data_IF_308036314928
#
_entry.id   IF_308036314928
#
_cell.length_a   1.000
_cell.length_b   1.000
_cell.length_c   1.000
_cell.angle_alpha   90.00
_cell.angle_beta   90.00
_cell.angle_gamma   90.00
#
_symmetry.space_group_name_H-M   'P 1'
#
loop_
_entity.id
_entity.type
_entity.pdbx_description
1 polymer ?
#
# COMPACT_ATOMS: atom_id res chain seq x y z
N UNK A 1 -43.35 -4.71 -35.83
CA UNK A 1 -42.15 -5.42 -34.67
C UNK A 1 -41.14 -4.18 -35.00
N UNK A 2 -41.08 -3.70 -33.63
CA UNK A 2 -40.18 -2.56 -33.90
C UNK A 2 -39.83 -2.12 -32.34
N UNK A 3 -38.06 -2.69 -32.03
CA UNK A 3 -36.90 -2.65 -30.97
C UNK A 3 -35.99 -2.86 -31.24
N UNK A 4 -35.21 -1.62 -31.41
CA UNK A 4 -33.99 -1.66 -30.86
C UNK A 4 -33.74 -0.02 -30.25
N UNK A 5 -33.84 0.21 -29.25
CA UNK A 5 -33.24 1.60 -28.27
C UNK A 5 -32.09 0.60 -27.52
N UNK A 6 -31.24 1.19 -27.14
CA UNK A 6 -30.22 0.86 -26.26
C UNK A 6 -28.62 1.89 -26.46
N UNK A 7 -29.04 3.13 -26.41
CA UNK A 7 -28.32 3.77 -25.13
C UNK A 7 -26.84 3.28 -24.61
N UNK A 8 -25.55 4.15 -25.56
CA UNK A 8 -24.31 4.38 -24.24
C UNK A 8 -25.13 5.08 -22.98
N UNK A 9 -24.02 4.30 -22.38
CA UNK A 9 -23.36 5.30 -21.29
C UNK A 9 -22.58 4.18 -20.63
N UNK A 10 -20.86 5.29 -20.75
CA UNK A 10 -20.55 6.18 -20.17
C UNK A 10 -20.03 5.72 -18.75
N UNK A 11 -18.49 6.31 -18.88
CA UNK A 11 -17.88 6.08 -17.45
C UNK A 11 -18.55 6.41 -16.28
N UNK A 12 -18.42 5.69 -15.12
CA UNK A 12 -18.96 5.59 -13.54
C UNK A 12 -17.59 5.50 -13.06
N UNK A 13 -16.48 6.26 -13.25
CA UNK A 13 -15.37 6.19 -11.94
C UNK A 13 -15.97 6.41 -11.13
N UNK A 14 -16.41 6.16 -10.06
CA UNK A 14 -17.11 6.47 -8.67
C UNK A 14 -16.06 6.64 -7.77
N UNK A 15 -15.61 7.80 -7.95
CA UNK A 15 -14.49 8.45 -7.05
C UNK A 15 -15.73 8.92 -5.60
N UNK A 16 -15.58 7.93 -4.41
CA UNK A 16 -15.90 8.03 -3.42
C UNK A 16 -15.01 8.93 -2.58
N UNK A 17 -15.73 9.75 -1.90
CA UNK A 17 -14.90 10.60 -1.42
C UNK A 17 -14.82 10.45 0.29
N UNK A 18 -14.39 11.46 1.47
CA UNK A 18 -14.32 11.23 2.79
C UNK A 18 -12.97 10.33 3.36
N UNK A 19 -12.47 11.73 4.50
CA UNK A 19 -12.04 12.43 5.00
C UNK A 19 -11.19 12.75 5.73
N UNK A 20 -10.30 13.88 5.73
CA UNK A 20 -9.53 14.20 6.61
C UNK A 20 -8.75 13.35 7.61
N UNK A 21 -7.59 13.08 7.45
CA UNK A 21 -6.69 12.69 8.30
C UNK A 21 -5.47 14.06 8.80
N UNK A 22 -6.24 14.80 9.59
CA UNK A 22 -5.39 15.74 10.16
C UNK A 22 -4.71 15.26 11.15
N UNK A 23 -3.43 16.18 11.20
CA UNK A 23 -2.75 16.25 12.93
C UNK A 23 -2.29 14.67 13.65
N UNK A 24 -1.01 14.80 13.50
CA UNK A 24 -0.16 15.03 14.53
C UNK A 24 1.59 14.90 14.58
N UNK A 25 2.30 16.03 15.07
CA UNK A 25 3.21 16.20 15.97
C UNK A 25 4.54 15.53 15.31
N UNK A 26 5.14 16.76 14.87
CA UNK A 26 6.97 16.56 15.03
C UNK A 26 8.12 15.71 15.63
N UNK A 27 7.36 14.96 16.50
CA UNK A 27 8.20 14.18 17.45
C UNK A 27 8.44 13.05 16.64
N UNK A 28 9.87 13.05 16.44
CA UNK A 28 10.78 11.95 15.64
C UNK A 28 10.08 10.92 16.19
N UNK A 29 9.16 10.26 14.74
CA UNK A 29 8.33 8.83 14.75
C UNK A 29 9.48 7.94 14.73
N UNK A 30 9.13 6.67 15.48
CA UNK A 30 10.04 5.72 15.81
C UNK A 30 10.02 5.21 14.26
N UNK A 31 9.90 5.56 13.64
CA UNK A 31 9.63 4.76 12.05
C UNK A 31 10.71 5.63 10.87
N UNK A 32 10.97 6.54 11.46
CA UNK A 32 12.00 7.70 11.04
C UNK A 32 13.11 6.64 10.44
N UNK A 33 13.32 6.98 9.26
CA UNK A 33 14.40 6.30 8.47
C UNK A 33 14.06 4.33 8.26
N UNK A 34 12.48 4.39 8.54
CA UNK A 34 12.33 2.60 7.61
C UNK A 34 11.91 2.73 6.47
N UNK A 35 11.82 1.65 5.81
CA UNK A 35 11.60 1.52 4.07
C UNK A 35 10.65 0.56 4.25
N UNK A 36 9.49 1.45 3.67
CA UNK A 36 8.48 0.07 3.32
C UNK A 36 8.61 0.03 1.88
N UNK A 37 7.91 -1.48 1.48
CA UNK A 37 7.20 -2.09 0.31
C UNK A 37 5.67 -1.90 0.22
N UNK A 38 5.08 -1.24 -0.47
CA UNK A 38 3.67 -1.73 -1.18
C UNK A 38 3.50 -2.10 -1.90
N UNK A 39 3.01 -3.86 -1.81
CA UNK A 39 2.88 -4.70 -3.42
C UNK A 39 1.74 -4.56 -3.64
N UNK A 40 0.98 -4.21 -5.07
CA UNK A 40 -0.20 -3.59 -5.65
C UNK A 40 -0.46 -2.52 -5.56
N UNK A 41 -1.72 -2.35 -5.34
CA UNK A 41 -2.81 -0.97 -5.67
C UNK A 41 -3.07 -0.51 -6.59
N UNK A 42 -3.52 0.80 -6.20
CA UNK A 42 -3.80 1.72 -7.95
C UNK A 42 -2.78 2.50 -7.91
N UNK A 43 -2.06 2.98 -9.00
CA UNK A 43 -0.51 4.09 -9.61
C UNK A 43 -0.97 5.67 -9.01
N UNK A 44 -2.60 5.26 -9.41
CA UNK A 44 -3.06 7.01 -8.98
C UNK A 44 -2.90 7.30 -7.39
N UNK A 45 -3.03 6.33 -6.48
CA UNK A 45 -2.94 6.94 -4.67
C UNK A 45 -1.24 6.74 -4.51
N UNK A 46 -0.56 5.95 -5.17
CA UNK A 46 0.71 6.04 -5.06
C UNK A 46 1.81 7.42 -4.06
N UNK A 47 1.19 8.48 -5.28
CA UNK A 47 2.04 9.76 -4.59
C UNK A 47 1.38 9.91 -2.98
N UNK A 48 -0.10 9.86 -2.88
CA UNK A 48 -0.08 10.34 -1.54
C UNK A 48 0.36 9.39 -0.52
N UNK A 49 -0.08 8.20 -0.67
CA UNK A 49 0.69 7.14 0.01
C UNK A 49 1.80 7.12 0.45
N UNK A 50 2.89 7.47 -0.29
CA UNK A 50 4.47 8.14 -0.12
C UNK A 50 4.41 9.15 0.33
N UNK A 51 3.27 10.29 0.60
CA UNK A 51 3.16 11.52 1.14
C UNK A 51 3.25 11.18 2.70
N UNK A 52 2.07 10.47 3.12
CA UNK A 52 1.93 9.87 3.68
C UNK A 52 3.03 9.49 5.03
N UNK A 53 3.67 8.22 4.02
CA UNK A 53 4.90 7.61 4.86
C UNK A 53 5.59 8.34 5.10
N UNK A 54 6.13 9.41 4.15
CA UNK A 54 7.15 10.38 4.44
C UNK A 54 6.78 11.57 5.80
N UNK A 55 5.53 12.27 6.26
CA UNK A 55 4.91 12.30 7.03
C UNK A 55 5.22 11.59 8.44
N UNK A 56 5.71 10.40 8.25
CA UNK A 56 5.93 9.42 9.19
C UNK A 56 7.37 9.62 9.61
N UNK A 57 8.05 9.85 8.73
CA UNK A 57 9.58 9.82 8.77
C UNK A 57 10.00 8.57 7.81
N UNK A 58 9.39 7.95 7.24
CA UNK A 58 9.54 6.81 6.60
C UNK A 58 9.50 6.43 4.92
N UNK A 59 10.53 5.78 4.07
CA UNK A 59 10.59 5.71 2.77
C UNK A 59 9.00 4.82 2.43
N UNK A 60 8.50 5.38 1.17
CA UNK A 60 7.90 4.22 0.70
C UNK A 60 8.85 4.13 -1.08
N UNK A 61 8.78 2.41 -0.51
CA UNK A 61 8.64 2.04 -2.30
C UNK A 61 7.89 1.22 -2.61
N UNK A 62 6.79 1.73 -3.34
CA UNK A 62 5.60 1.08 -4.26
C UNK A 62 6.35 -0.52 -5.39
N UNK A 63 5.32 -1.19 -5.50
CA UNK A 63 5.64 -2.16 -6.30
C UNK A 63 4.47 -2.64 -7.19
N UNK A 64 3.85 -2.73 -8.26
CA UNK A 64 2.74 -2.62 -8.76
C UNK A 64 2.30 -4.28 -8.89
N UNK A 65 2.97 -5.59 -8.37
CA UNK A 65 2.18 -6.69 -7.98
C UNK A 65 2.05 -7.79 -9.27
N UNK A 66 3.15 -7.15 -9.93
CA UNK A 66 2.95 -8.16 -11.09
C UNK A 66 2.61 -7.63 -12.86
N UNK A 67 2.05 -6.47 -12.91
CA UNK A 67 1.17 -6.43 -13.92
C UNK A 67 1.95 -5.24 -15.15
N UNK A 68 3.22 -4.72 -14.34
CA UNK A 68 3.94 -3.98 -15.32
C UNK A 68 5.55 -4.15 -14.36
N UNK A 69 6.06 -4.75 -13.59
CA UNK A 69 6.95 -5.56 -13.06
C UNK A 69 6.78 -6.33 -13.01
N UNK A 70 8.42 -6.91 -13.17
CA UNK A 70 8.85 -8.71 -12.63
C UNK A 70 8.57 -8.60 -11.29
N UNK A 71 7.95 -9.45 -10.76
CA UNK A 71 7.27 -9.95 -9.32
C UNK A 71 9.10 -10.66 -8.77
N UNK A 72 9.95 -10.53 -9.57
CA UNK A 72 11.41 -11.32 -9.24
C UNK A 72 11.94 -9.54 -8.69
N UNK A 73 11.69 -8.55 -8.83
CA UNK A 73 11.86 -7.24 -8.08
C UNK A 73 11.70 -7.18 -6.91
N UNK A 74 10.49 -7.86 -6.67
CA UNK A 74 10.13 -7.54 -4.89
C UNK A 74 10.96 -9.05 -4.21
N UNK A 75 11.98 -9.85 -5.01
CA UNK A 75 12.72 -10.47 -3.69
C UNK A 75 13.70 -9.49 -3.94
N UNK A 76 14.47 -8.43 -5.17
CA UNK A 76 15.57 -7.75 -4.31
C UNK A 76 15.56 -6.72 -3.87
N UNK A 77 14.00 -6.11 -3.79
CA UNK A 77 13.58 -4.61 -2.82
C UNK A 77 13.72 -5.56 -1.43
N UNK A 78 12.89 -6.95 -1.35
CA UNK A 78 12.60 -7.06 0.44
C UNK A 78 14.14 -6.89 1.31
N UNK A 79 14.94 -7.41 0.72
CA UNK A 79 15.95 -7.22 1.43
C UNK A 79 16.20 -5.82 2.20
N UNK A 80 16.02 -4.62 1.46
CA UNK A 80 16.38 -3.50 2.09
C UNK A 80 15.39 -2.81 2.71
N UNK A 81 14.00 -2.99 2.49
CA UNK A 81 13.03 -2.81 3.29
C UNK A 81 12.55 -3.58 4.51
N UNK A 82 12.11 -2.51 5.51
CA UNK A 82 11.82 -3.08 7.06
C UNK A 82 10.42 -4.11 7.16
N UNK A 83 9.38 -3.46 6.21
CA UNK A 83 7.95 -3.96 6.42
C UNK A 83 7.80 -4.13 5.32
N UNK A 84 6.56 -4.86 4.97
CA UNK A 84 5.91 -4.88 3.49
C UNK A 84 3.85 -5.02 3.70
N UNK A 85 3.57 -4.22 3.03
CA UNK A 85 2.34 -3.94 2.87
C UNK A 85 1.32 -4.60 1.63
N UNK A 86 0.11 -4.95 1.84
CA UNK A 86 -0.19 -5.99 0.90
C UNK A 86 -1.55 -6.27 0.96
N UNK A 87 -2.02 -5.05 0.10
CA UNK A 87 -3.58 -4.65 -0.22
C UNK A 87 -4.12 -6.41 -0.97
N UNK A 88 -5.24 -6.51 -0.39
CA UNK A 88 -5.76 -7.76 -0.75
C UNK A 88 -6.77 -7.74 -1.77
N UNK A 89 -7.22 -6.62 -2.01
CA UNK A 89 -8.31 -6.35 -3.08
C UNK A 89 -7.89 -5.92 -4.32
N UNK A 90 -6.38 -5.49 -4.34
CA UNK A 90 -5.26 -5.15 -5.37
C UNK A 90 -4.29 -5.63 -5.37
N UNK A 91 -4.14 -6.65 -5.71
CA UNK A 91 -2.83 -7.59 -5.86
C UNK A 91 -3.12 -9.07 -6.56
N UNK A 92 -1.86 -9.26 -7.56
CA UNK A 92 -1.75 -11.00 -8.54
C UNK A 92 -1.54 -11.79 -7.73
N UNK A 93 -1.98 -13.18 -7.50
CA UNK A 93 -1.73 -14.44 -6.86
C UNK A 93 -0.53 -14.98 -6.27
N UNK A 94 0.23 -14.48 -7.66
CA UNK A 94 1.56 -14.96 -7.65
C UNK A 94 2.42 -13.67 -6.79
N UNK A 95 2.16 -12.08 -6.76
CA UNK A 95 2.45 -11.54 -5.74
C UNK A 95 2.33 -11.67 -4.29
N UNK A 96 1.82 -11.79 -4.47
CA UNK A 96 0.86 -12.11 -2.79
C UNK A 96 1.74 -13.72 -2.38
N UNK A 97 2.26 -14.45 -2.80
CA UNK A 97 2.76 -15.87 -2.64
C UNK A 97 4.23 -15.57 -2.85
N UNK A 98 4.80 -14.87 -3.81
CA UNK A 98 6.42 -14.06 -3.82
C UNK A 98 6.35 -13.59 -2.23
N UNK A 99 5.57 -12.21 -1.90
CA UNK A 99 6.01 -11.32 -0.99
C UNK A 99 5.78 -12.55 0.60
N UNK A 100 4.82 -13.06 0.60
CA UNK A 100 4.57 -13.95 1.70
C UNK A 100 6.35 -14.79 2.07
N UNK A 101 6.48 -15.88 1.15
CA UNK A 101 7.13 -16.25 0.79
C UNK A 101 9.20 -15.63 1.33
N UNK A 102 8.66 -14.60 0.56
CA UNK A 102 10.14 -13.56 0.63
C UNK A 102 10.04 -12.84 2.13
N UNK A 103 8.76 -12.45 2.34
CA UNK A 103 8.78 -11.89 3.99
C UNK A 103 9.37 -13.24 5.27
N UNK A 104 8.89 -14.16 5.06
CA UNK A 104 9.48 -15.16 5.53
C UNK A 104 10.68 -15.23 5.55
N UNK A 105 11.11 -15.77 4.36
CA UNK A 105 12.73 -16.20 4.08
C UNK A 105 13.47 -14.61 4.63
N UNK A 106 13.31 -13.59 4.64
CA UNK A 106 14.37 -12.76 4.99
C UNK A 106 13.86 -12.28 6.26
N UNK A 107 13.17 -12.63 6.87
CA UNK A 107 12.18 -12.44 8.11
C UNK A 107 11.74 -10.53 8.19
N UNK A 108 11.08 -10.74 7.13
CA UNK A 108 9.90 -9.01 6.94
C UNK A 108 9.21 -8.89 7.80
N UNK A 109 8.41 -8.35 8.37
CA UNK A 109 7.06 -8.17 8.74
C UNK A 109 6.13 -7.85 6.90
N UNK A 110 4.86 -8.77 7.75
CA UNK A 110 4.21 -8.74 6.43
C UNK A 110 2.76 -8.29 6.88
N UNK A 111 2.29 -6.88 6.29
CA UNK A 111 0.95 -6.81 6.76
C UNK A 111 0.23 -6.70 5.72
N UNK A 112 -1.06 -7.72 5.89
CA UNK A 112 -2.00 -7.41 4.71
C UNK A 112 -3.30 -5.97 5.12
N UNK A 113 -2.88 -5.62 4.32
CA UNK A 113 -4.00 -4.57 3.72
C UNK A 113 -5.22 -4.82 3.81
N UNK A 114 -6.51 -4.69 4.06
CA UNK A 114 -8.05 -5.10 3.61
C UNK A 114 -8.03 -4.54 2.17
N UNK A 115 -7.87 -3.13 2.18
CA UNK A 115 -7.78 -2.28 1.05
C UNK A 115 -6.62 -2.01 0.25
N UNK A 116 -6.36 -1.06 -1.03
CA UNK A 116 -5.38 -0.12 -1.34
C UNK A 116 -6.08 1.21 -0.88
N UNK A 117 -6.62 1.70 0.06
CA UNK A 117 -7.15 2.71 0.51
C UNK A 117 -5.78 3.90 1.19
N UNK A 118 -5.96 4.99 1.45
CA UNK A 118 -5.18 5.56 2.23
C UNK A 118 -5.46 5.70 3.48
N UNK A 119 -6.10 5.44 4.09
CA UNK A 119 -7.06 5.45 5.55
C UNK A 119 -6.48 3.99 5.74
N UNK A 120 -6.63 3.10 5.31
CA UNK A 120 -5.79 1.82 5.54
C UNK A 120 -4.54 1.91 6.29
N UNK A 121 -3.56 2.41 5.30
CA UNK A 121 -2.24 2.46 5.07
C UNK A 121 -1.87 3.38 6.50
N UNK A 122 -2.53 4.59 6.41
CA UNK A 122 -2.42 5.73 7.54
C UNK A 122 -2.73 5.12 9.32
N UNK A 123 -3.96 4.33 9.36
CA UNK A 123 -4.58 3.53 10.42
C UNK A 123 -2.90 2.53 10.40
N UNK A 124 -2.49 1.77 9.55
CA UNK A 124 -1.23 0.27 9.88
C UNK A 124 -0.08 1.56 10.19
N UNK A 125 0.14 2.35 9.84
CA UNK A 125 1.18 3.66 10.34
C UNK A 125 1.18 3.68 11.32
N UNK A 126 0.13 4.17 11.59
CA UNK A 126 -0.57 4.86 13.39
C UNK A 126 -0.28 4.04 14.01
N UNK A 127 -1.11 2.68 13.95
CA UNK A 127 -0.59 1.51 14.82
C UNK A 127 0.95 0.71 14.87
N UNK A 128 1.59 0.66 14.17
CA UNK A 128 3.01 0.25 14.14
C UNK A 128 3.27 1.19 15.25
N UNK A 129 3.60 3.20 14.63
CA UNK A 129 4.60 3.87 15.27
C UNK A 129 4.10 3.75 17.16
N UNK A 130 2.68 3.77 17.63
CA UNK A 130 1.79 3.98 18.55
C UNK A 130 2.84 2.59 18.92
N UNK A 131 2.72 0.96 18.35
CA UNK A 131 3.15 0.18 19.35
C UNK A 131 5.19 0.50 19.40
N UNK A 132 5.63 0.71 18.31
CA UNK A 132 7.24 1.64 18.77
C UNK A 132 6.96 2.04 19.74
N UNK A 133 6.45 3.16 19.84
CA UNK A 133 6.56 4.57 21.05
C UNK A 133 6.61 3.60 22.51
N UNK A 134 5.62 2.60 22.62
CA UNK A 134 5.29 1.48 23.70
C UNK A 134 6.07 1.02 24.02
N UNK A 135 7.66 0.50 23.51
CA UNK A 135 8.89 0.01 23.88
C UNK A 135 9.90 0.64 24.19
#
# INVERSE_FOLDING_TARGET
MARKGKKGSNREVRESAGEEAGLASHGRSKLDGRSFLYVGGRDCQVAHLRQICSNFGAELIHHDGGLREAVSRIDTVLPSVDCVFCPIDCISHDACLRVKTGCKKFGKAFIPLRNGSKSSLERALQTMNERDNSR
#
